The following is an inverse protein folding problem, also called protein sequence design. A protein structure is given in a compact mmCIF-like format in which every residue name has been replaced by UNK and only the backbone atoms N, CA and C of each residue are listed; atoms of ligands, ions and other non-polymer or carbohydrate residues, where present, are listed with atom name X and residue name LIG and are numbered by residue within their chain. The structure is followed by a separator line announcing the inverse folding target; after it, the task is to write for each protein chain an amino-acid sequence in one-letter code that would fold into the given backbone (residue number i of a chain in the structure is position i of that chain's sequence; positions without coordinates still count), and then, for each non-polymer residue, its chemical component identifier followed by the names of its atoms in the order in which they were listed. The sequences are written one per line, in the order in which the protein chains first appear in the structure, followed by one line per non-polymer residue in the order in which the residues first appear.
data_IF_421757315055
#
_entry.id   IF_421757315055
#
_cell.length_a   1.000
_cell.length_b   1.000
_cell.length_c   1.000
_cell.angle_alpha   90.00
_cell.angle_beta   90.00
_cell.angle_gamma   90.00
#
_symmetry.space_group_name_H-M   'P 1'
#
loop_
_entity.id
_entity.type
_entity.pdbx_description
1 polymer ?
#
# COMPACT_ATOMS: atom_id res chain seq x y z
N UNK A 1 28.53 -14.04 11.56
CA UNK A 1 28.56 -14.48 10.07
C UNK A 1 27.31 -13.88 8.98
N UNK A 2 26.99 -12.88 8.13
CA UNK A 2 26.21 -12.56 7.27
C UNK A 2 25.35 -13.35 7.15
N UNK A 3 23.63 -13.62 7.44
CA UNK A 3 22.46 -14.43 7.09
C UNK A 3 22.13 -14.14 6.02
N UNK A 4 22.72 -15.15 4.92
CA UNK A 4 22.03 -15.32 3.67
C UNK A 4 20.22 -15.21 3.85
N UNK A 5 19.80 -13.90 3.43
CA UNK A 5 18.19 -13.88 4.00
C UNK A 5 17.41 -13.82 2.26
N UNK A 6 16.62 -14.79 2.21
CA UNK A 6 16.12 -15.23 0.54
C UNK A 6 15.34 -14.32 0.62
N UNK A 7 15.53 -13.37 -0.63
CA UNK A 7 14.65 -12.88 -1.23
C UNK A 7 13.62 -12.79 -2.41
N UNK A 8 12.05 -12.53 -2.08
CA UNK A 8 11.11 -12.48 -2.72
C UNK A 8 11.07 -11.67 -4.27
N UNK A 9 11.62 -11.94 -5.17
CA UNK A 9 11.50 -11.17 -6.00
C UNK A 9 9.92 -10.86 -6.77
N UNK A 10 9.09 -9.10 -6.18
CA UNK A 10 7.41 -9.21 -6.85
C UNK A 10 7.35 -7.71 -7.67
N UNK A 11 7.39 -7.97 -8.46
CA UNK A 11 6.98 -6.93 -9.84
C UNK A 11 6.05 -6.17 -9.20
N UNK A 12 6.31 -4.81 -9.83
CA UNK A 12 5.38 -3.53 -9.56
C UNK A 12 5.68 -2.79 -10.35
N UNK A 13 4.62 -1.50 -10.49
CA UNK A 13 5.36 -0.29 -10.99
C UNK A 13 4.94 0.56 -10.11
N UNK A 14 5.98 1.46 -9.93
CA UNK A 14 6.40 2.75 -9.33
C UNK A 14 6.14 4.44 -10.00
N UNK A 15 4.98 5.08 -9.80
CA UNK A 15 4.88 6.63 -9.83
C UNK A 15 5.78 7.57 -9.15
N UNK A 16 6.07 8.44 -9.60
CA UNK A 16 7.01 9.13 -9.18
C UNK A 16 6.63 10.62 -9.91
N UNK A 17 6.54 11.80 -9.08
CA UNK A 17 6.30 13.31 -9.75
C UNK A 17 6.92 13.72 -10.63
N UNK A 18 5.83 14.13 -11.91
CA UNK A 18 6.96 14.41 -12.85
C UNK A 18 7.57 13.12 -14.23
N UNK A 19 7.24 11.78 -13.66
CA UNK A 19 7.63 11.09 -14.35
C UNK A 19 6.77 10.03 -14.88
N UNK A 20 6.95 9.36 -16.41
CA UNK A 20 6.09 8.33 -16.74
C UNK A 20 6.58 6.71 -15.71
N UNK A 21 5.44 6.20 -14.78
CA UNK A 21 5.69 5.06 -13.79
C UNK A 21 6.09 4.35 -14.50
N UNK A 22 7.29 3.87 -13.78
CA UNK A 22 8.49 2.53 -14.45
C UNK A 22 8.32 1.17 -13.31
N UNK A 23 7.92 0.21 -14.39
CA UNK A 23 7.47 -1.66 -13.98
C UNK A 23 9.18 -2.25 -13.78
N UNK A 24 9.00 -3.13 -13.10
CA UNK A 24 10.37 -3.75 -12.14
C UNK A 24 10.45 -4.27 -11.05
N UNK A 25 11.05 -4.39 -10.31
CA UNK A 25 10.69 -5.48 -9.58
C UNK A 25 11.34 -5.06 -7.79
N UNK A 26 10.46 -4.96 -6.71
CA UNK A 26 10.77 -5.06 -4.80
C UNK A 26 11.77 -6.13 -4.76
N UNK A 27 12.58 -6.30 -3.72
CA UNK A 27 13.61 -7.70 -3.10
C UNK A 27 12.92 -7.57 -1.65
N UNK A 28 11.78 -8.11 -1.38
CA UNK A 28 11.31 -8.07 -0.29
C UNK A 28 11.67 -9.17 0.98
N UNK A 29 11.88 -9.40 2.19
CA UNK A 29 12.88 -10.51 2.69
C UNK A 29 11.70 -11.33 3.00
N UNK A 30 11.73 -12.94 2.86
CA UNK A 30 11.24 -14.45 2.79
C UNK A 30 10.57 -14.38 4.36
N UNK A 31 10.97 -13.40 5.69
CA UNK A 31 10.76 -13.34 6.69
C UNK A 31 10.73 -11.78 7.27
N UNK A 32 9.52 -11.08 7.88
CA UNK A 32 9.41 -10.54 8.29
C UNK A 32 10.19 -10.05 9.74
N UNK A 33 10.32 -8.88 10.41
CA UNK A 33 10.94 -8.96 11.88
C UNK A 33 9.69 -8.59 13.06
N UNK A 34 8.82 -8.06 12.03
CA UNK A 34 7.16 -7.94 13.04
C UNK A 34 6.67 -8.38 12.86
N UNK A 35 5.72 -9.48 11.73
CA UNK A 35 5.27 -10.65 11.55
C UNK A 35 5.30 -11.50 11.27
N UNK A 36 4.99 -12.29 11.12
CA UNK A 36 4.96 -13.86 10.71
C UNK A 36 4.72 -13.66 9.09
N UNK A 37 5.58 -14.32 7.93
CA UNK A 37 5.35 -14.67 6.65
C UNK A 37 6.79 -13.55 6.21
N UNK A 38 6.57 -12.69 4.94
CA UNK A 38 7.56 -12.94 4.30
C UNK A 38 6.68 -11.07 4.42
N UNK A 39 8.32 -10.29 4.60
CA UNK A 39 8.23 -8.34 4.47
C UNK A 39 7.08 -7.96 2.97
N UNK A 40 6.05 -7.73 3.19
CA UNK A 40 5.49 -7.21 2.26
C UNK A 40 5.99 -5.94 1.57
N UNK A 41 5.06 -5.14 0.10
CA UNK A 41 5.38 -4.21 -0.10
C UNK A 41 5.04 -3.19 0.84
N UNK A 42 3.88 -2.89 1.55
CA UNK A 42 3.49 -1.84 2.41
C UNK A 42 4.19 -1.94 3.53
N UNK A 43 5.07 -2.93 4.14
CA UNK A 43 6.23 -2.78 5.36
C UNK A 43 7.52 -2.20 4.66
N UNK A 44 8.32 -2.54 3.03
CA UNK A 44 9.23 -1.83 3.01
C UNK A 44 9.06 -0.70 2.60
N UNK A 45 8.09 -0.03 2.05
CA UNK A 45 7.77 1.32 1.72
C UNK A 45 7.68 2.21 3.03
N UNK A 46 7.76 1.86 4.39
CA UNK A 46 6.69 2.26 5.52
C UNK A 46 7.88 1.90 6.41
N UNK A 47 8.92 1.46 6.16
CA UNK A 47 10.73 1.58 6.88
C UNK A 47 11.19 2.57 7.08
N UNK A 48 11.47 2.52 7.92
CA UNK A 48 12.34 4.19 8.46
C UNK A 48 13.14 4.49 8.13
N UNK A 49 13.74 3.71 6.70
CA UNK A 49 14.71 4.00 5.44
C UNK A 49 14.85 5.09 4.45
N UNK A 50 15.70 6.04 4.00
CA UNK A 50 15.33 6.82 3.22
C UNK A 50 15.12 6.79 1.82
N UNK A 51 15.42 5.15 1.40
CA UNK A 51 15.67 4.33 0.67
C UNK A 51 15.51 3.04 0.09
N UNK A 52 14.71 2.44 -0.50
CA UNK A 52 14.71 1.09 -1.07
C UNK A 52 15.30 0.77 -2.45
N UNK A 53 15.99 -0.31 -2.46
CA UNK A 53 15.96 -0.78 -3.69
C UNK A 53 15.14 -1.31 -4.53
N UNK A 54 15.11 -1.26 -5.91
CA UNK A 54 14.01 -1.13 -7.46
C UNK A 54 15.08 -1.87 -8.19
N UNK A 55 14.51 -2.83 -8.68
CA UNK A 55 15.01 -3.47 -9.97
C UNK A 55 14.58 -2.99 -11.35
N UNK A 56 14.43 -2.00 -11.86
CA UNK A 56 14.09 -1.65 -12.95
C UNK A 56 14.47 -2.69 -14.17
N UNK A 57 13.17 -3.04 -14.68
CA UNK A 57 12.81 -4.02 -15.61
C UNK A 57 13.49 -3.65 -16.80
N UNK A 58 13.15 -2.98 -17.56
CA UNK A 58 14.00 -2.40 -18.69
C UNK A 58 15.36 -2.57 -18.76
N UNK A 59 16.11 -2.29 -18.00
CA UNK A 59 18.03 -2.12 -18.09
C UNK A 59 18.31 -3.45 -17.04
N UNK A 60 17.39 -3.86 -15.92
CA UNK A 60 17.88 -4.66 -14.40
C UNK A 60 18.79 -3.59 -13.65
N UNK A 61 18.43 -2.62 -14.29
CA UNK A 61 19.53 -1.52 -12.87
C UNK A 61 18.73 -1.69 -11.76
N UNK A 62 19.36 -1.64 -10.72
CA UNK A 62 19.52 -1.52 -9.26
C UNK A 62 19.14 -0.03 -8.72
N UNK A 63 17.71 0.49 -8.84
CA UNK A 63 17.44 1.99 -8.60
C UNK A 63 17.73 2.15 -7.24
N UNK A 64 18.05 3.09 -6.30
CA UNK A 64 17.85 3.57 -4.94
C UNK A 64 16.65 4.59 -4.98
N UNK A 65 15.41 3.88 -4.91
CA UNK A 65 14.15 5.15 -4.37
C UNK A 65 14.39 5.81 -3.73
N UNK A 66 13.96 6.92 -3.40
CA UNK A 66 14.18 8.03 -2.42
C UNK A 66 12.46 8.02 -2.23
N UNK A 67 12.42 7.44 -1.10
CA UNK A 67 10.46 6.56 -0.41
C UNK A 67 9.77 8.06 -0.69
N UNK A 68 10.35 9.10 0.10
CA UNK A 68 9.66 10.58 0.02
C UNK A 68 9.22 11.30 -1.68
N UNK A 69 9.93 10.41 -2.50
CA UNK A 69 9.74 10.90 -3.89
C UNK A 69 8.82 10.02 -4.57
N UNK A 70 8.02 9.09 -4.00
CA UNK A 70 7.00 7.92 -4.43
C UNK A 70 5.95 8.67 -4.37
N UNK A 71 4.96 8.82 -5.37
CA UNK A 71 3.57 8.80 -5.12
C UNK A 71 2.92 7.77 -5.06
N UNK A 72 3.11 6.44 -5.53
CA UNK A 72 2.34 5.24 -5.37
C UNK A 72 2.94 3.96 -6.35
N UNK A 73 3.00 2.62 -5.38
CA UNK A 73 3.21 1.51 -5.89
C UNK A 73 2.33 0.94 -6.27
N UNK A 74 2.51 -0.14 -7.49
CA UNK A 74 1.45 -0.55 -7.82
C UNK A 74 1.71 -2.10 -7.89
N UNK A 75 1.50 -2.93 -7.56
CA UNK A 75 1.72 -4.76 -7.75
C UNK A 75 1.15 -5.21 -8.84
N UNK A 76 2.32 -5.75 -9.80
CA UNK A 76 2.31 -6.49 -10.68
C UNK A 76 0.79 -7.67 -10.68
N UNK A 77 0.40 -7.86 -12.04
CA UNK A 77 -0.73 -9.05 -12.23
C UNK A 77 -0.02 -10.31 -11.11
N UNK A 78 -1.16 -10.93 -10.33
CA UNK A 78 -0.48 -12.38 -10.15
C UNK A 78 -0.20 -12.07 -8.45
N UNK A 79 0.57 -10.91 -8.14
CA UNK A 79 0.95 -10.35 -6.79
C UNK A 79 -0.23 -10.85 -6.12
N UNK A 80 0.09 -11.36 -5.13
CA UNK A 80 -0.64 -12.05 -3.98
C UNK A 80 -0.94 -11.03 -2.62
N UNK A 81 -2.43 -10.76 -2.37
CA UNK A 81 -2.36 -10.08 -1.55
C UNK A 81 -1.34 -9.62 -0.30
N UNK A 82 -0.98 -11.00 0.21
CA UNK A 82 -0.36 -11.49 1.54
C UNK A 82 1.45 -10.56 1.16
N UNK A 83 1.70 -10.76 0.04
CA UNK A 83 2.81 -9.48 -0.77
C UNK A 83 2.34 -8.24 -0.64
N UNK A 84 1.71 -7.86 -0.49
CA UNK A 84 0.98 -6.43 -0.34
C UNK A 84 0.94 -5.76 0.74
N UNK A 85 0.13 -6.34 1.47
CA UNK A 85 0.36 -5.87 2.70
C UNK A 85 -0.10 -7.11 3.88
N UNK A 86 0.12 -6.78 5.06
CA UNK A 86 0.31 -8.11 6.20
C UNK A 86 -0.65 -8.39 6.47
N UNK A 87 -1.06 -9.95 6.76
CA UNK A 87 -1.94 -10.89 6.88
C UNK A 87 -2.77 -10.21 8.12
N UNK A 88 -2.31 -9.82 9.46
CA UNK A 88 -2.83 -9.45 9.78
C UNK A 88 -3.74 -8.29 9.77
N UNK A 89 -3.98 -7.60 8.82
CA UNK A 89 -4.30 -6.48 8.35
C UNK A 89 -5.93 -6.64 8.72
N UNK A 90 -6.30 -7.02 9.62
CA UNK A 90 -8.02 -7.11 9.94
C UNK A 90 -8.48 -6.21 9.16
N UNK A 91 -9.11 -6.12 7.95
CA UNK A 91 -10.43 -5.06 7.50
C UNK A 91 -11.75 -4.84 8.31
N UNK A 92 -11.88 -4.63 9.36
CA UNK A 92 -12.79 -3.82 10.13
C UNK A 92 -13.99 -3.01 9.11
N UNK A 93 -13.48 -2.23 8.34
CA UNK A 93 -14.24 -0.95 7.53
C UNK A 93 -13.48 -0.72 6.67
N UNK A 94 -14.32 -0.53 5.45
CA UNK A 94 -14.07 -0.14 4.27
C UNK A 94 -15.00 1.42 3.70
N UNK A 95 -13.97 2.71 3.65
CA UNK A 95 -14.81 4.08 3.35
C UNK A 95 -14.26 4.17 1.54
N UNK A 96 -15.47 4.56 1.00
CA UNK A 96 -14.96 4.82 -0.50
C UNK A 96 -14.37 6.25 -0.49
N UNK A 97 -13.56 6.63 -0.99
CA UNK A 97 -12.71 7.76 -1.67
C UNK A 97 -12.11 8.23 -3.07
N UNK A 98 -12.08 9.52 -3.45
CA UNK A 98 -10.99 9.70 -4.11
C UNK A 98 -10.05 10.45 -3.63
N UNK A 99 -8.42 10.25 -3.95
CA UNK A 99 -7.81 10.76 -3.68
C UNK A 99 -7.15 11.61 -5.32
N UNK A 100 -6.80 12.82 -5.03
CA UNK A 100 -6.02 13.98 -5.84
C UNK A 100 -4.55 13.91 -5.24
N UNK A 101 -3.97 13.56 -6.36
CA UNK A 101 -2.78 14.01 -6.09
C UNK A 101 -2.06 15.34 -6.46
N UNK A 102 -0.97 15.41 -6.03
CA UNK A 102 -0.31 16.49 -6.20
C UNK A 102 -0.26 17.02 -7.50
N UNK A 103 0.09 16.49 -8.23
CA UNK A 103 0.55 16.53 -9.85
C UNK A 103 -1.29 16.71 -10.65
N UNK A 104 -2.44 16.71 -9.98
CA UNK A 104 -3.51 16.30 -10.88
C UNK A 104 -4.23 15.31 -10.97
N UNK A 105 -3.32 14.22 -10.93
CA UNK A 105 -4.09 12.85 -11.24
C UNK A 105 -4.98 12.52 -9.85
N UNK A 106 -6.07 11.86 -10.13
CA UNK A 106 -7.49 11.42 -9.70
C UNK A 106 -7.66 9.80 -9.96
N UNK A 107 -7.32 9.32 -8.42
CA UNK A 107 -7.82 7.88 -8.34
C UNK A 107 -9.07 7.08 -7.05
N UNK A 108 -9.59 6.73 -7.85
CA UNK A 108 -11.10 6.25 -7.00
C UNK A 108 -10.63 4.55 -6.23
N UNK A 109 -10.95 4.64 -5.12
CA UNK A 109 -11.00 3.59 -4.64
C UNK A 109 -11.96 3.41 -3.59
N UNK A 110 -11.19 2.50 -2.58
CA UNK A 110 -11.34 1.83 -1.53
C UNK A 110 -10.33 2.08 0.10
N UNK A 111 -10.07 2.84 0.90
CA UNK A 111 -9.58 2.61 2.07
C UNK A 111 -10.07 1.95 3.02
N UNK A 112 -9.09 0.16 3.11
CA UNK A 112 -9.22 -0.76 4.26
C UNK A 112 -9.03 0.10 5.06
N UNK A 113 -9.88 -0.09 6.40
CA UNK A 113 -9.08 0.21 7.66
C UNK A 113 -9.47 -0.81 8.56
N UNK A 114 -8.03 -1.42 9.30
CA UNK A 114 -8.11 -1.54 10.99
C UNK A 114 -7.95 -1.31 12.04
N UNK A 115 -9.43 -1.08 12.93
CA UNK A 115 -9.12 0.19 13.34
C UNK A 115 -10.16 -0.36 14.63
N UNK A 116 -9.17 0.09 15.71
CA UNK A 116 -10.80 -0.25 17.19
C UNK A 116 -12.10 0.80 17.01
N UNK A 117 -13.09 -0.14 17.15
CA UNK A 117 -13.88 0.95 17.47
C UNK A 117 -14.64 2.56 17.71
N UNK A 118 -13.76 3.30 17.87
CA UNK A 118 -13.54 4.62 18.57
C UNK A 118 -12.88 5.29 17.55
N UNK A 119 -11.85 4.94 16.69
CA UNK A 119 -11.55 5.69 15.70
C UNK A 119 -11.83 4.97 14.40
N UNK A 120 -13.02 5.59 13.85
CA UNK A 120 -13.59 5.41 12.74
C UNK A 120 -13.68 6.00 11.30
N UNK A 121 -13.14 6.95 11.46
CA UNK A 121 -13.54 7.67 10.11
C UNK A 121 -11.38 7.54 9.60
N UNK A 122 -11.79 7.72 7.67
CA UNK A 122 -11.34 7.76 6.96
C UNK A 122 -10.12 9.06 7.33
N UNK A 123 -10.27 10.27 8.03
CA UNK A 123 -9.44 11.10 8.41
C UNK A 123 -8.55 10.92 9.26
N UNK A 124 -8.63 9.74 10.56
CA UNK A 124 -8.27 9.40 11.98
C UNK A 124 -7.15 8.12 11.03
N UNK A 125 -7.24 7.70 10.43
CA UNK A 125 -6.80 6.81 9.25
C UNK A 125 -5.39 7.41 8.83
N UNK A 126 -5.67 8.57 8.05
CA UNK A 126 -5.27 9.27 7.25
C UNK A 126 -4.01 9.92 8.06
N UNK A 127 -3.89 10.31 9.38
CA UNK A 127 -3.65 11.22 10.51
C UNK A 127 -2.87 9.76 10.73
N UNK A 128 -2.67 8.60 10.59
CA UNK A 128 -1.45 7.83 11.19
C UNK A 128 0.25 8.10 10.68
N UNK A 129 0.73 7.73 11.23
CA UNK A 129 2.15 7.77 11.62
C UNK A 129 2.64 7.37 10.31
N UNK A 130 2.55 6.17 9.53
CA UNK A 130 2.83 5.41 8.51
C UNK A 130 2.62 7.04 7.21
N UNK A 131 3.72 6.26 6.08
CA UNK A 131 3.60 7.36 5.46
C UNK A 131 2.83 6.72 4.18
N UNK A 132 2.52 5.59 3.83
CA UNK A 132 1.88 4.51 2.99
C UNK A 132 0.79 4.45 3.57
N UNK A 133 -0.65 4.14 2.70
CA UNK A 133 -1.24 3.03 3.06
C UNK A 133 -2.21 2.42 1.78
N UNK A 134 -3.05 1.22 2.02
CA UNK A 134 -3.40 0.72 0.70
C UNK A 134 -4.62 1.04 0.06
N UNK A 135 -4.59 1.72 -0.80
CA UNK A 135 -5.91 2.41 -1.66
C UNK A 135 -6.50 1.13 -2.52
N UNK A 136 -7.81 0.12 -2.28
CA UNK A 136 -7.86 -0.93 -3.58
C UNK A 136 -8.74 -0.14 -4.46
N UNK A 137 -8.74 -0.49 -5.77
CA UNK A 137 -9.10 0.37 -7.26
C UNK A 137 -9.51 -0.72 -7.89
N UNK A 138 -10.51 -0.35 -8.73
CA UNK A 138 -10.48 -1.32 -10.11
C UNK A 138 -9.22 -2.06 -10.48
N UNK A 139 -8.49 -1.10 -10.83
CA UNK A 139 -7.27 -1.67 -11.40
C UNK A 139 -6.48 -2.49 -10.13
N UNK A 140 -6.68 -2.69 -9.53
CA UNK A 140 -5.82 -3.53 -7.96
C UNK A 140 -5.56 -2.80 -6.93
N UNK A 141 -5.18 -3.46 -6.03
CA UNK A 141 -4.39 -2.50 -5.16
C UNK A 141 -3.31 -1.73 -4.96
N UNK A 142 -3.52 -0.72 -4.34
CA UNK A 142 -2.60 0.94 -5.05
C UNK A 142 -1.62 1.11 -3.42
N UNK A 143 -0.42 1.66 -3.67
CA UNK A 143 0.30 1.74 -1.91
C UNK A 143 0.57 3.11 -2.37
N UNK A 144 -0.08 4.02 -2.00
CA UNK A 144 0.01 5.38 -1.66
C UNK A 144 0.80 5.82 -0.61
N UNK A 145 1.51 6.98 -1.26
CA UNK A 145 2.26 7.45 -0.29
C UNK A 145 1.39 9.45 0.03
N UNK A 146 1.04 9.41 1.45
CA UNK A 146 -0.13 10.66 1.63
C UNK A 146 0.63 11.75 1.55
N UNK A 147 2.15 11.79 1.48
CA UNK A 147 2.61 13.10 1.43
C UNK A 147 2.16 13.83 -0.07
N UNK A 148 2.20 12.68 -0.90
CA UNK A 148 1.89 13.24 -2.29
C UNK A 148 0.21 13.56 -2.70
N UNK A 149 -0.64 13.00 -1.90
CA UNK A 149 -1.64 13.33 -1.69
C UNK A 149 -2.09 14.90 -1.55
N UNK A 150 -3.03 15.42 -2.48
CA UNK A 150 -3.25 16.57 -2.41
C UNK A 150 -4.55 16.82 -1.28
N UNK A 151 -5.64 16.23 -1.57
CA UNK A 151 -6.63 16.14 -0.61
C UNK A 151 -7.03 14.48 -0.84
N UNK A 152 -8.08 13.89 0.09
CA UNK A 152 -8.70 12.59 0.04
C UNK A 152 -10.34 13.32 0.14
N UNK A 153 -11.26 13.04 -1.02
CA UNK A 153 -12.57 13.00 -0.55
C UNK A 153 -12.90 11.60 0.03
N UNK A 154 -13.56 12.30 0.58
CA UNK A 154 -14.77 10.91 1.31
C UNK A 154 -16.06 11.16 0.82
N UNK A 155 -16.97 9.65 0.60
CA UNK A 155 -18.14 9.72 0.41
C UNK A 155 -18.91 9.43 0.96
N UNK A 156 -19.65 9.70 1.88
CA UNK A 156 -20.06 8.74 2.48
C UNK A 156 -21.62 7.91 1.91
N UNK A 157 -21.10 6.82 2.21
CA UNK A 157 -21.38 5.69 1.30
C UNK A 157 -21.48 4.77 3.17
N UNK A 158 -22.36 5.03 3.61
CA UNK A 158 -22.52 4.10 5.07
C UNK A 158 -22.45 2.78 4.52
N UNK A 159 -21.72 1.43 4.82
CA UNK A 159 -21.71 0.21 4.68
C UNK A 159 -22.05 -0.19 6.16
N UNK A 160 -23.54 -0.16 7.00
CA UNK A 160 -24.09 -0.37 7.89
C UNK A 160 -22.67 -2.03 8.19
N UNK A 161 -22.61 -1.67 9.84
CA UNK A 161 -22.05 -2.71 9.95
C UNK A 161 -22.04 -3.87 9.37
N UNK A 162 -21.05 -4.74 9.20
CA UNK A 162 -21.38 -6.37 8.75
C UNK A 162 -22.40 -6.85 10.01
N UNK A 163 -23.71 -6.78 9.89
CA UNK A 163 -24.47 -7.27 10.67
C UNK A 163 -24.35 -8.94 11.41
N UNK A 164 -23.61 -9.53 12.30
CA UNK A 164 -23.42 -10.51 12.67
C UNK A 164 -24.28 -11.31 12.87
N UNK A 165 -25.40 -11.63 11.99
CA UNK A 165 -26.01 -12.83 12.20
C UNK A 165 -26.90 -13.09 10.58
N UNK A 166 -26.29 -13.70 9.97
CA UNK A 166 -26.88 -14.83 9.06
C UNK A 166 -27.22 -15.92 9.90
N UNK A 167 -27.38 -16.42 10.66
CA UNK A 167 -27.72 -17.68 11.49
C UNK A 167 -29.01 -18.21 11.84
N UNK A 168 -29.78 -19.01 11.88
CA UNK A 168 -31.21 -19.33 11.71
C UNK A 168 -32.26 -19.21 11.30
N UNK A 169 -32.42 -19.52 10.11
CA UNK A 169 -33.52 -19.72 9.49
C UNK A 169 -33.24 -21.64 9.85
#
# INVERSE_FOLDING_TARGET
MPQYIEKIRVPVRIAQPGQSPVEGFLSLASQDEFHSGPETILDLVNLSLRVFPFIREEDGAVLLVTRVNVDWVQPGPGVQREMVCPPNYLVTREERVQVLFRDGRLVDGLIQMELPEDLNRASDFLNGVEDFFVLVTDLGPLVVNKNHVLETRVFESSPMPLDSRAALG
#
